data_IF_545161858183
#
_entry.id   IF_545161858183
#
_cell.length_a   1.000
_cell.length_b   1.000
_cell.length_c   1.000
_cell.angle_alpha   90.00
_cell.angle_beta   90.00
_cell.angle_gamma   90.00
#
_symmetry.space_group_name_H-M   'P 1'
#
loop_
_entity.id
_entity.type
_entity.pdbx_description
1 polymer ?
#
# COMPACT_ATOMS: atom_id res chain seq x y z
N UNK A 1 4.97 0.29 19.24
CA UNK A 1 5.78 0.62 18.42
C UNK A 1 5.95 0.49 17.36
N UNK A 2 5.78 1.27 16.03
CA UNK A 2 5.74 0.36 14.66
C UNK A 2 7.29 1.23 14.11
N UNK A 3 7.79 0.55 13.45
CA UNK A 3 9.44 0.83 12.93
C UNK A 3 9.13 0.38 10.87
N UNK A 4 9.13 1.40 10.77
CA UNK A 4 9.51 1.33 8.94
C UNK A 4 10.65 0.33 8.52
N UNK A 5 10.64 -0.59 8.09
CA UNK A 5 12.03 -1.06 7.35
C UNK A 5 11.91 -0.70 6.35
N UNK A 6 13.47 -0.44 6.01
CA UNK A 6 13.79 -0.38 4.43
C UNK A 6 13.68 -1.99 3.80
N UNK A 7 12.77 -2.06 3.03
CA UNK A 7 12.63 -3.41 1.66
C UNK A 7 13.44 -4.48 2.68
N UNK A 8 12.42 -4.77 3.75
CA UNK A 8 12.92 -5.88 4.79
C UNK A 8 12.87 -6.03 5.76
N UNK A 9 13.61 -6.71 6.66
CA UNK A 9 13.94 -7.46 8.11
C UNK A 9 14.13 -6.04 8.50
N UNK A 10 13.77 -5.21 9.78
CA UNK A 10 14.85 -4.09 10.47
C UNK A 10 16.18 -5.21 10.80
N UNK A 11 16.14 -6.18 11.12
CA UNK A 11 17.54 -6.82 11.40
C UNK A 11 18.63 -6.98 9.69
N UNK A 12 18.34 -6.37 8.88
CA UNK A 12 19.33 -6.09 7.93
C UNK A 12 19.72 -4.65 7.99
N UNK A 13 21.12 -4.43 8.36
CA UNK A 13 21.72 -3.64 8.84
C UNK A 13 22.41 -2.81 7.65
N UNK A 14 21.69 -2.19 6.83
CA UNK A 14 21.72 -1.09 5.63
C UNK A 14 21.43 -2.16 4.49
N UNK A 15 20.85 -0.84 3.22
CA UNK A 15 20.16 -1.64 2.09
C UNK A 15 21.60 -1.95 1.46
N UNK A 16 21.79 -3.35 0.85
CA UNK A 16 22.41 -4.04 0.18
C UNK A 16 21.67 -3.89 -1.37
N UNK A 17 22.49 -2.95 -2.20
CA UNK A 17 22.26 -2.83 -3.63
C UNK A 17 22.40 -4.41 -3.97
N UNK A 18 21.77 -4.06 -5.13
CA UNK A 18 21.70 -5.29 -6.86
C UNK A 18 22.87 -4.94 -6.91
N UNK A 19 23.76 -6.12 -7.38
CA UNK A 19 25.31 -6.42 -7.77
C UNK A 19 25.83 -6.73 -6.31
N UNK A 20 25.77 -5.74 -5.53
CA UNK A 20 27.14 -6.28 -4.28
C UNK A 20 27.19 -7.24 -3.76
N UNK A 21 28.48 -7.63 -3.76
CA UNK A 21 28.93 -8.82 -3.12
C UNK A 21 28.05 -9.89 -2.01
N UNK A 22 27.39 -8.79 -1.27
CA UNK A 22 26.37 -9.34 -0.62
C UNK A 22 24.92 -9.68 -0.41
N UNK A 23 24.70 -9.11 -1.88
CA UNK A 23 23.54 -8.97 -2.01
C UNK A 23 22.92 -10.45 -2.33
N UNK A 24 21.88 -10.48 -1.31
CA UNK A 24 21.01 -11.76 -1.34
C UNK A 24 20.41 -12.64 -2.84
N UNK A 25 20.91 -13.98 -3.36
CA UNK A 25 19.99 -14.31 -4.12
C UNK A 25 18.59 -14.45 -3.44
N UNK A 26 17.36 -14.50 -4.68
CA UNK A 26 15.95 -14.53 -4.37
C UNK A 26 15.64 -15.69 -3.69
N UNK A 27 16.16 -16.57 -3.16
CA UNK A 27 15.71 -17.63 -2.00
C UNK A 27 16.17 -17.39 -0.70
N UNK A 28 16.93 -16.36 -0.71
CA UNK A 28 17.64 -15.77 0.57
C UNK A 28 16.94 -14.53 0.86
N UNK A 29 16.67 -13.85 -0.53
CA UNK A 29 15.80 -12.80 -0.02
C UNK A 29 14.40 -13.50 0.57
N UNK A 30 13.60 -14.31 0.08
CA UNK A 30 12.70 -15.11 0.38
C UNK A 30 12.60 -15.56 2.00
N UNK A 31 13.94 -16.05 2.25
CA UNK A 31 14.28 -16.63 3.66
C UNK A 31 14.31 -15.35 4.40
N UNK A 32 14.98 -13.86 4.40
CA UNK A 32 14.81 -12.71 4.75
C UNK A 32 13.41 -12.68 5.34
N UNK A 33 12.58 -12.23 3.78
CA UNK A 33 11.15 -12.04 3.96
C UNK A 33 10.25 -12.73 4.97
N UNK A 34 11.00 -14.09 5.54
CA UNK A 34 10.51 -15.50 6.56
C UNK A 34 10.76 -15.41 7.80
N UNK A 35 11.76 -14.57 7.76
CA UNK A 35 12.75 -15.10 9.38
C UNK A 35 12.23 -13.79 10.00
N UNK A 36 11.47 -14.05 11.15
CA UNK A 36 10.47 -13.05 11.67
C UNK A 36 11.48 -12.33 13.33
N UNK A 37 12.76 -12.33 13.23
CA UNK A 37 13.43 -11.63 13.79
C UNK A 37 13.62 -9.91 14.12
N UNK A 38 11.87 -9.46 13.80
CA UNK A 38 11.63 -8.29 14.05
C UNK A 38 11.84 -8.15 15.23
N UNK A 39 12.71 -7.14 16.01
CA UNK A 39 12.64 -7.07 17.03
C UNK A 39 11.51 -6.73 18.20
N UNK A 40 12.30 -7.13 19.31
CA UNK A 40 11.10 -7.38 19.91
C UNK A 40 10.47 -6.39 20.75
N UNK A 41 10.96 -5.13 20.78
CA UNK A 41 10.08 -3.98 20.69
C UNK A 41 9.91 -2.94 19.72
N UNK A 42 9.35 -3.98 18.55
CA UNK A 42 8.48 -3.55 17.82
C UNK A 42 7.01 -4.62 18.13
N UNK A 43 6.12 -3.42 18.19
CA UNK A 43 4.29 -4.11 18.70
C UNK A 43 3.95 -4.81 16.87
N UNK A 44 4.30 -4.38 16.26
CA UNK A 44 3.64 -4.20 14.37
C UNK A 44 5.11 -4.76 13.54
N UNK A 45 4.52 -6.39 12.96
CA UNK A 45 5.74 -6.78 12.01
C UNK A 45 5.62 -5.78 10.78
N UNK A 46 5.79 -5.04 10.37
CA UNK A 46 6.02 -4.16 9.01
C UNK A 46 6.99 -4.69 7.92
N UNK A 47 6.50 -4.17 6.66
CA UNK A 47 7.45 -4.65 5.90
C UNK A 47 6.79 -3.28 4.69
N UNK A 48 7.85 -2.86 3.65
CA UNK A 48 8.04 -2.15 2.21
C UNK A 48 8.16 -2.65 0.95
N UNK A 49 6.98 -2.55 0.01
CA UNK A 49 6.53 -3.52 -1.02
C UNK A 49 6.85 -4.84 -0.84
N UNK A 50 6.00 -5.57 0.14
CA UNK A 50 6.42 -7.19 -0.20
C UNK A 50 5.67 -7.57 -1.19
N UNK A 51 5.59 -8.56 -1.79
CA UNK A 51 4.95 -9.22 -2.79
C UNK A 51 4.14 -10.35 -2.54
N UNK A 52 3.09 -10.84 -3.40
CA UNK A 52 1.76 -10.89 -2.76
C UNK A 52 1.74 -12.01 -2.22
N UNK A 53 2.63 -12.94 -2.00
CA UNK A 53 3.12 -14.36 -1.35
C UNK A 53 3.54 -13.96 -0.12
N UNK A 54 4.26 -12.59 0.28
CA UNK A 54 4.83 -12.41 1.55
C UNK A 54 3.82 -12.73 2.76
N UNK A 55 2.42 -12.29 2.83
CA UNK A 55 1.48 -12.34 3.95
C UNK A 55 1.65 -13.62 4.44
N UNK A 56 1.67 -14.29 3.20
CA UNK A 56 1.18 -16.14 3.63
C UNK A 56 2.59 -16.82 4.20
N UNK A 57 3.46 -16.40 4.32
CA UNK A 57 4.89 -16.41 4.83
C UNK A 57 4.69 -15.69 6.37
N UNK A 58 4.46 -14.50 6.24
CA UNK A 58 4.81 -14.50 7.82
C UNK A 58 3.52 -14.56 8.21
N UNK A 59 2.13 -15.33 7.89
CA UNK A 59 1.44 -15.76 8.89
C UNK A 59 1.36 -16.85 8.92
N UNK A 60 2.56 -18.06 8.47
CA UNK A 60 2.66 -19.09 8.45
C UNK A 60 3.40 -19.79 9.65
N UNK A 61 4.18 -18.26 10.11
CA UNK A 61 5.32 -18.65 10.75
C UNK A 61 4.83 -18.61 12.66
N UNK A 62 4.67 -19.89 12.69
CA UNK A 62 4.09 -20.12 14.33
C UNK A 62 4.63 -18.92 15.43
N UNK A 63 5.44 -18.84 15.13
CA UNK A 63 6.68 -17.87 16.45
C UNK A 63 5.94 -16.44 16.40
N UNK A 64 5.24 -16.09 15.88
CA UNK A 64 4.74 -14.68 15.78
C UNK A 64 3.39 -14.02 15.89
N UNK A 65 2.88 -13.60 16.59
CA UNK A 65 1.59 -13.52 17.04
C UNK A 65 1.17 -11.93 16.83
N UNK A 66 2.19 -11.04 16.59
CA UNK A 66 1.91 -9.45 15.95
C UNK A 66 1.36 -9.39 14.84
N UNK A 67 1.17 -8.00 15.04
CA UNK A 67 -0.01 -7.50 13.48
C UNK A 67 0.96 -7.42 12.89
N UNK A 68 0.45 -7.45 11.34
CA UNK A 68 1.61 -7.43 10.45
C UNK A 68 0.56 -6.28 9.42
N UNK A 69 1.72 -5.11 9.27
CA UNK A 69 1.17 -3.82 8.68
C UNK A 69 2.29 -3.76 7.10
N UNK A 70 1.93 -3.29 6.10
CA UNK A 70 2.40 -3.31 4.68
C UNK A 70 2.62 -1.54 5.07
N UNK A 71 3.94 -0.89 5.68
CA UNK A 71 4.21 0.53 5.39
C UNK A 71 4.05 1.28 4.34
N UNK A 72 4.52 0.21 3.19
CA UNK A 72 4.32 0.59 1.70
C UNK A 72 4.21 -0.15 0.83
N UNK A 73 2.57 -0.07 0.31
CA UNK A 73 2.87 -1.11 -0.68
C UNK A 73 2.29 -0.47 -2.41
N UNK A 74 2.01 -1.49 -3.45
CA UNK A 74 1.52 -0.32 -4.87
C UNK A 74 1.70 0.77 -5.27
N UNK A 75 2.99 1.05 -5.49
CA UNK A 75 4.03 2.46 -5.63
C UNK A 75 3.54 2.69 -7.13
N UNK A 76 2.25 4.02 -7.00
CA UNK A 76 1.38 4.76 -7.66
C UNK A 76 1.96 5.42 -8.78
N UNK A 77 3.60 5.49 -8.75
CA UNK A 77 4.25 6.49 -10.25
C UNK A 77 3.92 5.54 -11.70
N UNK A 78 3.26 6.65 -12.25
CA UNK A 78 2.64 6.33 -13.69
C UNK A 78 1.51 4.95 -13.94
N UNK A 79 1.70 4.07 -14.26
CA UNK A 79 0.51 3.36 -14.40
C UNK A 79 0.86 1.73 -13.69
N UNK A 80 2.04 1.79 -12.64
CA UNK A 80 2.38 1.00 -11.46
C UNK A 80 1.28 0.59 -10.27
N UNK A 81 0.50 1.23 -10.24
CA UNK A 81 -0.61 0.72 -9.10
C UNK A 81 -1.57 -0.34 -9.52
N UNK A 82 -1.17 -1.56 -8.88
CA UNK A 82 -1.63 -2.44 -9.01
C UNK A 82 -1.62 -3.77 -7.80
N UNK A 83 -2.54 -4.57 -8.41
CA UNK A 83 -2.70 -5.86 -7.20
C UNK A 83 -3.42 -5.35 -5.86
N UNK A 84 -4.51 -4.24 -6.34
CA UNK A 84 -5.17 -3.23 -5.09
C UNK A 84 -6.18 -4.73 -4.15
N UNK A 85 -6.87 -4.97 -5.50
CA UNK A 85 -7.85 -5.78 -4.57
C UNK A 85 -7.15 -7.58 -4.26
N UNK A 86 -6.00 -7.95 -4.85
CA UNK A 86 -5.34 -9.22 -4.26
C UNK A 86 -4.67 -8.59 -2.92
N UNK A 87 -4.23 -7.63 -2.84
CA UNK A 87 -3.66 -7.01 -1.35
C UNK A 87 -4.86 -7.30 -0.05
N UNK A 88 -6.29 -6.85 -0.73
CA UNK A 88 -7.10 -6.17 0.45
C UNK A 88 -7.73 -7.49 0.55
N UNK A 89 -7.82 -8.50 -0.56
CA UNK A 89 -8.27 -9.99 -0.71
C UNK A 89 -7.57 -10.67 0.71
N UNK A 90 -6.01 -10.52 0.43
CA UNK A 90 -5.40 -10.87 1.71
C UNK A 90 -5.36 -10.41 3.03
N UNK A 91 -5.27 -8.91 2.81
CA UNK A 91 -5.91 -8.76 4.57
C UNK A 91 -6.99 -9.10 5.49
N UNK A 92 -7.86 -8.96 3.95
CA UNK A 92 -8.96 -9.79 4.83
C UNK A 92 -8.89 -11.26 5.29
N UNK A 93 -8.52 -11.57 4.41
CA UNK A 93 -8.30 -13.54 5.07
C UNK A 93 -7.44 -13.56 6.49
N UNK A 94 -6.93 -12.71 7.06
CA UNK A 94 -6.30 -13.70 8.19
C UNK A 94 -6.64 -11.79 9.01
N UNK A 95 -6.69 -12.24 10.40
CA UNK A 95 -6.80 -11.22 11.77
C UNK A 95 -5.60 -10.55 11.72
N UNK A 96 -4.65 -11.20 11.50
CA UNK A 96 -2.79 -10.55 12.16
C UNK A 96 -2.94 -9.43 10.46
N UNK A 97 -3.00 -9.51 9.66
CA UNK A 97 -3.36 -8.44 8.57
C UNK A 97 -3.81 -7.83 8.88
N UNK A 98 -3.46 -6.14 9.53
CA UNK A 98 -3.94 -5.22 9.48
C UNK A 98 -4.64 -4.30 8.41
N UNK A 99 -3.74 -4.35 7.33
CA UNK A 99 -3.99 -3.67 6.60
C UNK A 99 -2.07 -2.99 5.67
N UNK A 100 -2.34 -2.14 5.37
CA UNK A 100 -1.41 -1.05 4.93
C UNK A 100 -1.32 0.30 4.28
N UNK A 101 -0.18 0.63 3.48
CA UNK A 101 -0.35 2.36 2.64
C UNK A 101 -0.13 2.54 1.43
N UNK A 102 -1.06 2.89 0.50
CA UNK A 102 -0.39 2.79 -0.49
C UNK A 102 0.50 4.07 -0.97
N UNK A 103 1.79 3.99 -1.42
CA UNK A 103 2.82 4.72 -1.84
C UNK A 103 2.49 5.80 -3.21
N UNK A 104 1.89 6.81 -3.32
CA UNK A 104 1.50 7.17 -2.16
C UNK A 104 -0.25 7.38 -2.77
N UNK A 105 -0.59 8.62 -1.42
CA UNK A 105 -1.55 9.20 -2.04
C UNK A 105 -1.57 10.18 -2.07
N UNK A 106 -1.18 11.42 -2.52
CA UNK A 106 -0.99 12.31 -3.43
C UNK A 106 0.11 13.03 -4.16
N UNK A 107 0.38 13.03 -5.20
CA UNK A 107 1.67 13.51 -5.81
C UNK A 107 1.87 15.00 -5.00
N UNK A 108 3.63 14.79 -5.14
CA UNK A 108 4.39 16.11 -4.67
C UNK A 108 4.47 17.21 -5.29
N UNK A 109 3.51 17.88 -6.23
CA UNK A 109 3.59 19.04 -6.78
C UNK A 109 3.54 20.24 -5.80
N UNK A 110 4.29 21.51 -6.47
CA UNK A 110 3.45 22.46 -5.74
C UNK A 110 3.39 23.35 -7.34
N UNK A 111 2.50 24.73 -6.74
CA UNK A 111 2.14 25.49 -7.29
C UNK A 111 3.42 26.56 -8.18
N UNK A 112 3.64 26.88 -8.71
CA UNK A 112 4.85 27.68 -9.67
C UNK A 112 4.26 28.72 -10.85
N UNK A 113 4.98 29.82 -10.77
CA UNK A 113 4.20 30.52 -12.37
C UNK A 113 5.16 30.83 -12.62
N UNK A 114 5.06 30.25 -14.27
CA UNK A 114 6.36 30.56 -15.50
C UNK A 114 5.74 32.14 -15.86
N UNK A 115 7.42 32.12 -16.83
CA UNK A 115 7.56 33.75 -17.57
C UNK A 115 6.58 34.59 -17.76
N UNK A 116 4.89 33.55 -18.65
CA UNK A 116 4.31 34.09 -18.92
C UNK A 116 2.99 34.36 -18.06
N UNK A 117 3.29 34.26 -17.04
CA UNK A 117 2.09 34.40 -16.09
C UNK A 117 0.94 33.25 -15.57
N UNK A 118 1.30 31.96 -16.23
CA UNK A 118 0.85 30.74 -16.29
C UNK A 118 1.07 30.22 -15.05
N UNK A 119 0.10 29.78 -14.10
CA UNK A 119 0.84 28.98 -12.88
C UNK A 119 0.28 27.23 -13.54
N UNK A 120 1.19 26.65 -12.90
CA UNK A 120 1.19 24.95 -13.33
C UNK A 120 1.88 24.51 -12.04
N UNK A 121 1.68 23.21 -12.02
CA UNK A 121 1.92 22.09 -11.00
C UNK A 121 3.91 21.40 -11.39
N UNK A 122 4.39 22.53 -10.25
CA UNK A 122 5.96 21.86 -10.45
C UNK A 122 6.20 21.02 -9.95
N UNK A 123 7.33 19.95 -10.66
CA UNK A 123 7.75 18.77 -9.86
C UNK A 123 9.21 19.08 -10.17
N UNK A 124 10.00 17.67 -9.60
CA UNK A 124 11.19 17.34 -10.19
C UNK A 124 12.00 18.60 -11.49
N UNK A 125 13.00 18.60 -11.27
CA UNK A 125 14.18 19.87 -12.32
C UNK A 125 13.03 21.03 -12.37
N UNK A 126 12.08 21.57 -12.01
CA UNK A 126 10.95 22.55 -12.56
C UNK A 126 11.83 23.48 -11.25
N UNK A 127 12.88 23.04 -10.00
CA UNK A 127 13.26 24.47 -9.15
C UNK A 127 14.55 24.46 -9.54
N UNK A 128 15.28 23.38 -10.33
CA UNK A 128 16.77 23.30 -10.64
C UNK A 128 17.71 22.57 -10.60
N UNK A 129 17.01 21.39 -9.51
CA UNK A 129 17.28 20.57 -9.54
C UNK A 129 17.46 19.31 -11.17
N UNK A 130 18.77 18.67 -10.80
CA UNK A 130 18.94 18.10 -12.27
C UNK A 130 18.78 16.28 -12.10
N UNK A 131 17.87 16.34 -10.90
CA UNK A 131 17.73 14.89 -10.93
C UNK A 131 16.40 14.63 -10.52
N UNK A 132 15.80 13.43 -10.47
CA UNK A 132 14.30 13.00 -9.70
C UNK A 132 12.99 13.30 -10.57
N UNK A 133 13.15 14.23 -12.08
CA UNK A 133 11.99 14.54 -13.15
C UNK A 133 10.94 13.99 -12.29
N UNK A 134 9.60 13.48 -12.82
CA UNK A 134 8.69 12.73 -12.59
C UNK A 134 8.40 12.04 -11.38
N UNK A 135 9.50 11.43 -10.46
CA UNK A 135 9.50 10.85 -9.50
C UNK A 135 9.04 11.20 -8.36
N UNK A 136 8.51 12.45 -8.52
CA UNK A 136 7.68 12.74 -6.90
C UNK A 136 6.19 12.65 -8.00
N UNK A 137 5.86 12.26 -8.89
CA UNK A 137 4.93 12.26 -9.24
C UNK A 137 4.06 10.45 -9.02
N UNK A 138 3.51 9.96 -7.66
CA UNK A 138 3.32 8.83 -7.60
C UNK A 138 2.63 8.71 -6.73
N UNK A 139 1.38 9.76 -6.86
CA UNK A 139 -0.15 9.73 -5.63
C UNK A 139 -0.88 9.04 -6.73
N UNK A 140 -1.99 8.40 -5.96
CA UNK A 140 -3.41 8.06 -6.41
C UNK A 140 -4.21 8.87 -6.95
N UNK A 141 -3.83 10.48 -6.41
CA UNK A 141 -4.32 11.92 -7.05
C UNK A 141 -3.43 12.56 -7.14
N UNK A 142 -3.89 13.30 -8.19
CA UNK A 142 -2.85 14.96 -8.21
C UNK A 142 -2.39 15.68 -7.49
N UNK A 143 -1.72 16.47 -7.16
CA UNK A 143 -1.03 17.63 -6.01
C UNK A 143 -2.76 18.31 -6.03
N UNK A 144 -3.09 18.88 -6.81
CA UNK A 144 -4.48 19.51 -6.63
C UNK A 144 -5.56 18.88 -6.24
N UNK A 145 -5.52 17.68 -6.28
CA UNK A 145 -6.78 16.63 -5.67
C UNK A 145 -7.08 16.21 -6.65
N UNK A 146 -7.11 16.21 -8.03
CA UNK A 146 -7.86 15.52 -9.34
C UNK A 146 -7.11 14.22 -8.83
N UNK A 147 -8.18 13.48 -9.26
CA UNK A 147 -7.97 11.96 -9.27
C UNK A 147 -7.65 11.18 -10.53
N UNK A 148 -6.55 10.11 -9.75
CA UNK A 148 -5.36 9.98 -11.15
C UNK A 148 -6.40 8.34 -11.27
N UNK A 149 -6.23 7.79 -12.63
CA UNK A 149 -7.54 6.24 -12.44
C UNK A 149 -7.17 5.63 -11.50
N UNK A 150 -6.28 5.04 -11.13
CA UNK A 150 -6.19 3.84 -9.74
C UNK A 150 -7.07 4.77 -8.27
N UNK A 151 -7.09 6.08 -8.15
CA UNK A 151 -8.17 6.14 -7.20
C UNK A 151 -9.58 5.51 -7.31
N UNK A 152 -10.32 4.91 -8.70
CA UNK A 152 -11.31 4.45 -8.99
C UNK A 152 -11.88 2.84 -8.16
N UNK A 153 -10.10 2.46 -8.55
CA UNK A 153 -10.31 1.16 -8.24
C UNK A 153 -10.22 0.78 -6.51
N UNK A 154 -9.26 1.92 -6.12
CA UNK A 154 -8.95 2.23 -4.35
C UNK A 154 -10.61 1.97 -3.84
N UNK A 155 -11.66 3.30 -4.35
CA UNK A 155 -12.43 2.97 -4.25
C UNK A 155 -13.64 2.30 -3.97
N UNK A 156 -13.30 1.57 -4.82
CA UNK A 156 -13.88 0.61 -4.93
C UNK A 156 -13.90 -0.73 -3.82
N UNK A 157 -12.79 -1.10 -4.48
CA UNK A 157 -11.93 -2.09 -3.14
C UNK A 157 -12.24 -1.67 -1.75
N UNK A 158 -11.56 -0.64 -1.31
CA UNK A 158 -11.53 0.28 0.09
C UNK A 158 -13.50 0.21 0.65
N UNK A 159 -14.22 0.09 -0.15
CA UNK A 159 -15.61 0.36 0.08
C UNK A 159 -15.89 -0.58 1.81
N UNK A 160 -16.83 -0.07 2.55
CA UNK A 160 -16.68 -0.61 3.78
C UNK A 160 -17.84 -1.74 3.78
N UNK A 161 -18.50 -1.09 2.59
CA UNK A 161 -20.32 -2.40 2.60
C UNK A 161 -19.61 -2.85 1.28
N UNK A 162 -20.09 -4.17 1.09
CA UNK A 162 -20.27 -4.66 -0.07
C UNK A 162 -21.24 -5.54 -0.61
N UNK A 163 -22.05 -4.80 -1.67
CA UNK A 163 -23.21 -5.25 -2.22
C UNK A 163 -23.07 -6.17 -3.19
N UNK A 164 -23.66 -7.73 -3.13
CA UNK A 164 -23.70 -9.00 -4.15
C UNK A 164 -24.74 -8.76 -5.04
N UNK A 165 -25.57 -8.99 -5.82
CA UNK A 165 -26.60 -9.47 -6.09
C UNK A 165 -26.99 -11.24 -6.48
N UNK A 166 -27.39 -11.39 -5.75
CA UNK A 166 -28.34 -12.77 -5.09
C UNK A 166 -28.84 -13.48 -6.62
N UNK A 167 -30.53 -12.64 -6.42
CA UNK A 167 -31.45 -13.26 -7.38
C UNK A 167 -32.24 -11.53 -7.83
N UNK A 168 -31.68 -11.62 -9.19
CA UNK A 168 -32.46 -10.07 -9.65
C UNK A 168 -33.54 -10.10 -10.05
N UNK A 169 -34.52 -11.66 -10.42
CA UNK A 169 -35.85 -11.05 -10.39
C UNK A 169 -36.71 -11.24 -8.78
N UNK A 170 -36.14 -11.49 -8.07
CA UNK A 170 -36.57 -10.98 -6.46
C UNK A 170 -36.21 -10.32 -5.85
N UNK A 171 -35.01 -9.44 -6.88
CA UNK A 171 -34.06 -8.09 -6.16
C UNK A 171 -33.49 -8.31 -4.85
N UNK A 172 -33.23 -10.10 -4.60
CA UNK A 172 -32.34 -10.55 -3.28
C UNK A 172 -31.29 -9.57 -3.69
N UNK A 173 -30.29 -8.86 -2.82
CA UNK A 173 -29.52 -8.58 -2.73
C UNK A 173 -28.57 -8.83 -1.25
N UNK A 174 -27.09 -9.53 -1.32
CA UNK A 174 -25.96 -10.12 -0.20
C UNK A 174 -25.66 -8.26 0.35
N UNK A 175 -25.66 -7.69 1.51
CA UNK A 175 -24.79 -6.91 2.17
C UNK A 175 -23.80 -7.84 2.84
N UNK A 176 -22.52 -7.17 2.77
CA UNK A 176 -21.29 -7.43 3.78
C UNK A 176 -20.56 -6.36 4.36
N UNK A 177 -20.58 -6.79 5.53
CA UNK A 177 -20.01 -5.74 6.44
C UNK A 177 -18.74 -5.96 6.75
N UNK A 178 -18.07 -4.69 6.00
CA UNK A 178 -16.23 -4.69 6.18
C UNK A 178 -15.74 -3.59 7.26
N UNK A 179 -16.65 -2.98 7.70
CA UNK A 179 -16.10 -1.49 8.86
C UNK A 179 -15.30 -3.11 9.93
N UNK A 180 -14.30 -2.53 10.32
CA UNK A 180 -13.98 -2.48 11.68
C UNK A 180 -14.70 -2.95 12.93
N UNK A 181 -15.29 -1.37 13.37
CA UNK A 181 -15.82 -1.25 14.58
C UNK A 181 -17.49 -0.67 14.35
N UNK A 182 -17.76 -0.66 13.14
CA UNK A 182 -19.24 -0.24 12.88
C UNK A 182 -20.43 -1.55 12.30
N UNK A 183 -21.53 -1.18 12.46
CA UNK A 183 -23.04 -2.01 12.34
C UNK A 183 -23.54 -1.31 11.70
N UNK A 184 -24.24 -2.65 10.73
CA UNK A 184 -24.76 -1.84 9.19
C UNK A 184 -25.80 -1.31 9.76
N UNK A 185 -26.63 -1.31 11.24
CA UNK A 185 -27.47 -0.94 11.52
C UNK A 185 -27.22 0.55 11.67
N UNK A 186 -26.46 1.11 11.78
CA UNK A 186 -26.22 2.63 11.53
C UNK A 186 -26.59 3.46 10.60
N UNK A 187 -26.87 2.09 9.12
CA UNK A 187 -26.75 3.25 7.68
C UNK A 187 -28.56 2.85 7.28
N UNK A 188 -29.30 3.84 6.50
CA UNK A 188 -30.42 3.97 5.64
C UNK A 188 -30.36 3.08 4.83
N UNK A 189 -30.94 2.45 4.27
CA UNK A 189 -30.74 1.78 2.57
C UNK A 189 -31.82 2.76 1.77
N UNK A 190 -31.45 3.42 0.87
CA UNK A 190 -32.14 4.28 0.03
C UNK A 190 -32.59 3.74 -1.10
#
# INVERSE_FOLDING_TARGET
>A
VHYEPAMGSPDLVGYIAPGDPGYPVLKDHAYRLQNPKDSYYIDIVSRMYPALFTPKLLIDQAVDNRPIFFCEYSHSMGNSTGNIKEFWDIFRSNPRLIGGCIWEFKDQGLYKTNEKGQRFLAYGGDFGEKYFDDFTIKGIVQADGTPHPAIYECKRVFQPVECELIDAPKGLIKLTNRHATKSLSDYAIN
#
